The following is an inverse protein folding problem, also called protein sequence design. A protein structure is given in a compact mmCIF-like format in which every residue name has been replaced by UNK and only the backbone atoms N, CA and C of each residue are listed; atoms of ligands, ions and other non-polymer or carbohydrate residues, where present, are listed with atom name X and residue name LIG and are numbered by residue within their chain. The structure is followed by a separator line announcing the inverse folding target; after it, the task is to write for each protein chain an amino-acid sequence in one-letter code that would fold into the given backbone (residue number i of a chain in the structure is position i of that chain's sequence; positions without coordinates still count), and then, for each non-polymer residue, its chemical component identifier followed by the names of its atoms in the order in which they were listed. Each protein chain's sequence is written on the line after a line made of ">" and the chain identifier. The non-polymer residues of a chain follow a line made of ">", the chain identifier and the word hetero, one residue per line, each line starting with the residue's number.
data_IF_172684476643
#
_entry.id   IF_172684476643
#
_cell.length_a   1.000
_cell.length_b   1.000
_cell.length_c   1.000
_cell.angle_alpha   90.00
_cell.angle_beta   90.00
_cell.angle_gamma   90.00
#
_symmetry.space_group_name_H-M   'P 1'
#
loop_
_entity.id
_entity.type
_entity.pdbx_description
1 polymer ?
2 branched ?
3 water ?
#
# COMPACT_ATOMS: atom_id res chain seq x y z
N UNK A 29 15.39 -5.86 5.79
CA UNK A 29 13.95 -5.52 6.00
C UNK A 29 13.78 -4.27 6.82
N UNK A 30 12.77 -3.49 6.46
CA UNK A 30 12.44 -2.24 7.13
C UNK A 30 10.94 -2.25 7.45
N UNK A 31 10.63 -2.08 8.73
CA UNK A 31 9.28 -2.30 9.24
C UNK A 31 8.56 -0.97 9.29
N UNK A 32 7.43 -0.89 8.60
CA UNK A 32 6.66 0.34 8.54
C UNK A 32 5.50 0.24 9.49
N UNK A 33 5.10 -0.99 9.78
CA UNK A 33 4.05 -1.25 10.71
C UNK A 33 4.04 -2.73 11.13
N UNK A 34 3.88 -2.96 12.44
CA UNK A 34 3.44 -4.25 13.00
C UNK A 34 2.50 -3.98 14.17
N UNK A 35 1.54 -4.88 14.37
CA UNK A 35 0.40 -4.65 15.26
C UNK A 35 -0.82 -5.37 14.73
N UNK A 36 -1.99 -4.72 14.81
CA UNK A 36 -3.22 -5.28 14.26
C UNK A 36 -4.19 -4.14 14.03
N UNK A 37 -4.24 -3.67 12.77
CA UNK A 37 -5.25 -2.69 12.31
C UNK A 37 -6.32 -3.38 11.48
N UNK A 38 -7.57 -3.15 11.87
CA UNK A 38 -8.70 -3.62 11.12
C UNK A 38 -9.32 -2.46 10.33
N UNK A 39 -9.78 -2.76 9.12
CA UNK A 39 -10.55 -1.81 8.33
C UNK A 39 -11.73 -2.53 7.68
N UNK A 40 -12.89 -1.88 7.79
CA UNK A 40 -14.13 -2.37 7.21
C UNK A 40 -14.41 -1.58 5.95
N UNK A 41 -14.96 -2.25 4.95
CA UNK A 41 -15.28 -1.59 3.70
C UNK A 41 -16.15 -2.47 2.84
N UNK A 42 -17.41 -2.07 2.68
CA UNK A 42 -18.42 -2.93 2.05
C UNK A 42 -18.49 -2.69 0.58
N UNK A 43 -18.30 -1.43 0.19
CA UNK A 43 -18.62 -0.99 -1.17
C UNK A 43 -18.10 0.41 -1.51
N UNK A 44 -17.74 0.58 -2.77
CA UNK A 44 -17.43 1.91 -3.29
C UNK A 44 -18.73 2.68 -3.43
N UNK A 45 -18.64 3.97 -3.76
CA UNK A 45 -19.83 4.79 -4.00
C UNK A 45 -20.27 5.63 -2.82
N UNK A 46 -19.80 5.28 -1.63
CA UNK A 46 -20.02 6.09 -0.42
C UNK A 46 -18.98 7.19 -0.27
N UNK A 47 -18.79 7.65 0.97
CA UNK A 47 -17.90 8.80 1.27
C UNK A 47 -16.43 8.37 1.54
N UNK A 48 -16.24 7.29 2.31
CA UNK A 48 -14.92 6.89 2.85
C UNK A 48 -14.50 5.54 2.32
N UNK A 49 -13.33 5.52 1.69
CA UNK A 49 -12.59 4.28 1.50
C UNK A 49 -11.41 4.25 2.49
N UNK A 50 -11.54 3.47 3.58
CA UNK A 50 -10.46 3.56 4.58
C UNK A 50 -9.27 2.66 4.32
N UNK A 51 -8.16 3.02 4.94
CA UNK A 51 -6.91 2.31 4.92
C UNK A 51 -6.74 1.42 6.15
N UNK A 52 -6.21 0.20 5.95
CA UNK A 52 -5.66 -0.64 7.03
C UNK A 52 -4.27 -0.17 7.45
N UNK A 53 -3.58 0.52 6.54
CA UNK A 53 -2.31 1.19 6.84
C UNK A 53 -2.17 2.33 5.84
N UNK A 54 -1.71 3.47 6.32
CA UNK A 54 -1.39 4.55 5.43
C UNK A 54 -0.36 5.52 6.04
N UNK A 55 0.37 6.23 5.18
CA UNK A 55 1.35 7.23 5.58
C UNK A 55 1.36 8.39 4.57
N UNK A 56 1.65 9.61 5.05
CA UNK A 56 1.76 10.81 4.23
C UNK A 56 3.21 11.35 4.25
N UNK A 57 4.03 10.88 3.28
CA UNK A 57 5.50 11.05 3.27
C UNK A 57 6.02 12.48 3.10
N UNK A 58 5.13 13.41 2.86
CA UNK A 58 5.47 14.79 2.82
C UNK A 58 5.61 15.34 4.23
N UNK A 59 5.00 14.65 5.20
CA UNK A 59 4.96 15.11 6.58
C UNK A 59 5.57 14.12 7.57
N UNK A 60 5.24 12.84 7.40
CA UNK A 60 5.63 11.77 8.34
C UNK A 60 6.95 11.15 7.86
N UNK A 61 7.82 10.80 8.81
CA UNK A 61 9.09 10.22 8.40
C UNK A 61 8.90 8.76 8.02
N UNK A 62 9.69 8.27 7.07
CA UNK A 62 9.79 6.83 6.88
C UNK A 62 11.18 6.41 6.45
N UNK A 63 11.61 5.28 7.02
CA UNK A 63 12.95 4.75 6.76
C UNK A 63 13.03 4.18 5.34
N UNK A 64 11.89 3.87 4.73
CA UNK A 64 11.90 3.29 3.40
C UNK A 64 12.26 4.36 2.38
N UNK A 65 13.24 4.01 1.53
CA UNK A 65 13.85 4.89 0.54
C UNK A 65 13.39 4.49 -0.86
N UNK A 66 12.43 5.23 -1.40
CA UNK A 66 11.72 4.84 -2.62
C UNK A 66 12.55 4.94 -3.88
N UNK A 67 13.71 5.62 -3.81
CA UNK A 67 14.67 5.65 -4.94
C UNK A 67 15.50 4.41 -5.07
N UNK A 68 15.60 3.60 -4.01
CA UNK A 68 16.23 2.28 -4.14
C UNK A 68 15.26 1.29 -4.78
N UNK A 69 15.75 0.14 -5.19
CA UNK A 69 14.86 -0.86 -5.69
C UNK A 69 14.20 -1.70 -4.58
N UNK A 70 12.88 -1.71 -4.52
CA UNK A 70 12.21 -2.30 -3.37
C UNK A 70 10.98 -3.11 -3.67
N UNK A 71 10.56 -3.84 -2.66
CA UNK A 71 9.30 -4.55 -2.65
C UNK A 71 8.61 -4.23 -1.36
N UNK A 72 7.28 -4.23 -1.39
CA UNK A 72 6.50 -3.97 -0.18
C UNK A 72 5.74 -5.23 0.10
N UNK A 73 5.83 -5.70 1.35
CA UNK A 73 5.17 -6.93 1.79
C UNK A 73 4.18 -6.57 2.89
N UNK A 74 3.01 -7.17 2.83
CA UNK A 74 1.98 -6.93 3.81
C UNK A 74 1.40 -8.26 4.30
N UNK A 75 1.47 -8.50 5.62
CA UNK A 75 0.81 -9.66 6.24
C UNK A 75 -0.60 -9.26 6.57
N UNK A 76 -1.54 -10.07 6.14
CA UNK A 76 -2.91 -9.70 6.28
C UNK A 76 -3.83 -10.89 6.26
N UNK A 77 -5.03 -10.66 6.78
CA UNK A 77 -6.08 -11.66 6.77
C UNK A 77 -7.42 -11.00 6.37
N UNK A 78 -8.19 -11.67 5.51
CA UNK A 78 -9.52 -11.18 5.14
C UNK A 78 -9.72 -10.77 3.69
N UNK A 79 -10.27 -9.57 3.48
CA UNK A 79 -10.53 -9.06 2.14
C UNK A 79 -9.21 -9.00 1.32
N UNK A 80 -9.34 -9.05 0.00
CA UNK A 80 -8.19 -8.78 -0.87
C UNK A 80 -7.86 -7.32 -0.71
N UNK A 81 -6.59 -7.01 -0.93
CA UNK A 81 -6.09 -5.66 -0.70
C UNK A 81 -5.42 -5.06 -1.94
N UNK A 82 -5.32 -3.73 -1.95
CA UNK A 82 -4.52 -3.03 -2.94
C UNK A 82 -3.56 -2.09 -2.29
N UNK A 83 -2.45 -1.83 -2.99
CA UNK A 83 -1.49 -0.82 -2.57
C UNK A 83 -1.76 0.45 -3.37
N UNK A 84 -1.85 1.61 -2.71
CA UNK A 84 -2.04 2.90 -3.42
C UNK A 84 -0.89 3.89 -3.21
N UNK A 85 -0.39 4.46 -4.31
CA UNK A 85 0.43 5.67 -4.33
C UNK A 85 -0.40 6.79 -5.00
N UNK A 86 -0.45 7.99 -4.43
CA UNK A 86 -1.23 9.09 -4.98
C UNK A 86 -0.53 10.43 -4.82
N UNK A 87 -0.65 11.24 -5.86
CA UNK A 87 -0.16 12.60 -5.88
C UNK A 87 -1.36 13.46 -6.22
N UNK A 88 -1.79 14.26 -5.27
CA UNK A 88 -3.03 15.00 -5.40
C UNK A 88 -3.04 16.03 -6.52
N UNK A 89 -1.90 16.61 -6.90
CA UNK A 89 -1.90 17.70 -7.89
C UNK A 89 -1.66 17.30 -9.36
N UNK A 90 -1.37 16.03 -9.61
CA UNK A 90 -1.36 15.52 -10.99
C UNK A 90 -2.55 14.60 -11.15
N UNK A 91 -3.39 14.56 -10.12
CA UNK A 91 -4.49 13.62 -10.08
C UNK A 91 -4.06 12.18 -10.27
N UNK A 92 -2.90 11.80 -9.74
CA UNK A 92 -2.44 10.41 -9.90
C UNK A 92 -2.99 9.54 -8.77
N UNK A 93 -3.55 8.38 -9.13
CA UNK A 93 -3.98 7.36 -8.17
C UNK A 93 -3.52 6.01 -8.68
N UNK A 94 -2.29 5.63 -8.38
CA UNK A 94 -1.75 4.31 -8.80
C UNK A 94 -2.25 3.31 -7.83
N UNK A 95 -2.94 2.29 -8.32
CA UNK A 95 -3.59 1.28 -7.50
C UNK A 95 -3.15 -0.08 -8.00
N UNK A 96 -2.56 -0.90 -7.14
CA UNK A 96 -1.82 -2.10 -7.54
C UNK A 96 -2.36 -3.31 -6.81
N UNK A 97 -2.54 -4.40 -7.56
CA UNK A 97 -2.86 -5.69 -6.98
C UNK A 97 -1.57 -6.42 -6.65
N UNK A 98 -1.61 -7.31 -5.66
CA UNK A 98 -0.36 -7.98 -5.30
C UNK A 98 0.26 -8.71 -6.48
N UNK A 99 1.58 -8.63 -6.59
CA UNK A 99 2.37 -9.47 -7.48
C UNK A 99 2.12 -10.92 -7.21
N UNK A 100 2.08 -11.29 -5.93
CA UNK A 100 1.59 -12.61 -5.52
C UNK A 100 1.18 -12.61 -4.04
N UNK A 101 0.53 -13.70 -3.63
CA UNK A 101 0.10 -13.93 -2.25
C UNK A 101 0.34 -15.38 -1.84
N UNK A 102 1.18 -15.56 -0.82
CA UNK A 102 1.48 -16.86 -0.27
C UNK A 102 1.47 -16.73 1.26
N UNK A 103 0.91 -17.73 1.96
CA UNK A 103 0.95 -17.75 3.43
C UNK A 103 0.45 -16.46 4.10
N UNK A 104 -0.64 -15.89 3.58
CA UNK A 104 -1.17 -14.62 4.09
C UNK A 104 -0.26 -13.40 4.05
N UNK A 105 0.73 -13.44 3.16
CA UNK A 105 1.59 -12.28 2.87
C UNK A 105 1.48 -11.82 1.40
N UNK A 106 1.08 -10.56 1.22
CA UNK A 106 0.98 -9.92 -0.11
C UNK A 106 2.30 -9.27 -0.47
N UNK A 107 2.69 -9.36 -1.76
CA UNK A 107 3.90 -8.69 -2.25
C UNK A 107 3.65 -7.73 -3.44
N UNK A 108 4.18 -6.52 -3.31
CA UNK A 108 4.05 -5.47 -4.32
C UNK A 108 5.46 -5.03 -4.68
N UNK A 109 5.76 -4.93 -5.99
CA UNK A 109 7.10 -4.53 -6.46
C UNK A 109 7.14 -3.08 -6.96
N UNK A 110 8.31 -2.49 -6.88
CA UNK A 110 8.55 -1.15 -7.40
C UNK A 110 8.15 -1.03 -8.86
N UNK A 111 8.55 -2.03 -9.63
CA UNK A 111 8.23 -2.08 -11.05
C UNK A 111 6.72 -1.95 -11.30
N UNK A 112 5.90 -2.71 -10.57
CA UNK A 112 4.41 -2.58 -10.64
C UNK A 112 3.89 -1.18 -10.28
N UNK A 113 4.38 -0.65 -9.18
CA UNK A 113 3.95 0.67 -8.70
C UNK A 113 4.25 1.71 -9.76
N UNK A 114 5.52 1.79 -10.15
CA UNK A 114 6.00 2.61 -11.28
C UNK A 114 5.07 2.57 -12.50
N UNK A 115 4.73 1.37 -12.95
CA UNK A 115 3.91 1.24 -14.13
C UNK A 115 2.53 1.89 -13.91
N UNK A 116 1.94 1.64 -12.75
CA UNK A 116 0.65 2.25 -12.41
C UNK A 116 0.75 3.77 -12.20
N UNK A 117 1.88 4.23 -11.68
CA UNK A 117 2.10 5.65 -11.30
C UNK A 117 2.40 6.56 -12.51
N UNK A 118 2.86 5.93 -13.59
CA UNK A 118 3.29 6.62 -14.79
C UNK A 118 4.79 6.76 -14.91
N UNK A 119 5.52 6.38 -13.86
CA UNK A 119 6.91 6.78 -13.71
C UNK A 119 7.53 6.12 -12.49
N UNK A 120 8.86 5.96 -12.52
CA UNK A 120 9.59 5.42 -11.38
C UNK A 120 10.26 6.51 -10.55
N UNK A 121 9.96 7.78 -10.88
CA UNK A 121 10.31 8.93 -10.03
C UNK A 121 9.11 9.36 -9.18
N UNK A 122 9.25 9.19 -7.87
CA UNK A 122 8.19 9.44 -6.91
C UNK A 122 8.26 10.80 -6.19
N UNK A 123 9.08 11.72 -6.68
CA UNK A 123 9.08 13.08 -6.10
C UNK A 123 7.69 13.64 -6.22
N UNK A 124 7.21 14.34 -5.20
CA UNK A 124 5.87 14.97 -5.22
C UNK A 124 4.81 14.06 -4.60
N UNK A 125 5.08 12.76 -4.58
CA UNK A 125 4.23 11.76 -3.93
C UNK A 125 3.64 12.23 -2.62
N UNK A 126 2.33 12.01 -2.43
CA UNK A 126 1.60 12.55 -1.27
C UNK A 126 1.17 11.44 -0.31
N UNK A 127 0.93 10.23 -0.82
CA UNK A 127 0.07 9.25 -0.14
C UNK A 127 0.47 7.85 -0.51
N UNK A 128 0.66 7.00 0.50
CA UNK A 128 0.79 5.56 0.34
C UNK A 128 -0.18 4.89 1.33
N UNK A 129 -0.96 3.92 0.85
CA UNK A 129 -1.97 3.28 1.67
C UNK A 129 -2.15 1.88 1.25
N UNK A 130 -2.44 1.01 2.23
CA UNK A 130 -2.99 -0.33 1.99
C UNK A 130 -4.48 -0.29 2.32
N UNK A 131 -5.31 -0.64 1.33
CA UNK A 131 -6.77 -0.56 1.45
C UNK A 131 -7.38 -1.90 1.05
N UNK A 132 -8.46 -2.29 1.75
CA UNK A 132 -9.23 -3.43 1.30
C UNK A 132 -10.13 -3.06 0.11
N UNK A 133 -10.37 -4.06 -0.73
CA UNK A 133 -11.47 -4.10 -1.68
C UNK A 133 -12.78 -4.49 -0.96
N UNK A 134 -13.93 -4.17 -1.58
CA UNK A 134 -15.25 -4.45 -1.02
C UNK A 134 -15.47 -5.87 -0.54
N UNK A 135 -15.89 -6.00 0.72
CA UNK A 135 -16.24 -7.30 1.30
C UNK A 135 -17.07 -7.14 2.58
N UNK A 136 -17.63 -8.25 3.04
CA UNK A 136 -18.44 -8.25 4.27
C UNK A 136 -17.65 -8.06 5.59
N UNK A 137 -16.60 -8.84 5.81
CA UNK A 137 -15.85 -8.84 7.09
C UNK A 137 -14.64 -7.86 7.18
N UNK A 138 -14.32 -7.12 6.11
CA UNK A 138 -13.14 -6.21 6.09
C UNK A 138 -11.79 -6.93 6.07
N UNK A 139 -10.74 -6.25 6.54
CA UNK A 139 -9.39 -6.80 6.52
C UNK A 139 -8.65 -6.42 7.78
N UNK A 140 -7.77 -7.32 8.21
CA UNK A 140 -6.90 -7.08 9.36
C UNK A 140 -5.46 -7.13 8.86
N UNK A 141 -4.69 -6.10 9.19
CA UNK A 141 -3.26 -6.10 8.81
C UNK A 141 -2.34 -6.12 10.03
N UNK A 142 -1.47 -7.13 10.07
CA UNK A 142 -0.52 -7.36 11.17
C UNK A 142 0.87 -6.80 10.94
N UNK A 143 1.26 -6.62 9.67
CA UNK A 143 2.60 -6.13 9.34
C UNK A 143 2.73 -5.53 7.92
N UNK A 144 3.52 -4.47 7.81
CA UNK A 144 3.83 -3.85 6.53
C UNK A 144 5.31 -3.54 6.55
N UNK A 145 6.02 -4.05 5.55
CA UNK A 145 7.45 -3.85 5.50
C UNK A 145 7.89 -3.60 4.08
N UNK A 146 9.10 -3.05 3.96
CA UNK A 146 9.79 -2.93 2.68
C UNK A 146 11.14 -3.62 2.69
N UNK A 147 11.53 -4.16 1.53
CA UNK A 147 12.76 -4.92 1.32
C UNK A 147 13.55 -4.36 0.12
N UNK A 148 14.86 -4.34 0.21
CA UNK A 148 15.68 -3.81 -0.87
C UNK A 148 16.22 -4.97 -1.69
N UNK A 149 16.23 -4.80 -3.01
CA UNK A 149 16.60 -5.89 -3.93
C UNK A 149 17.84 -5.60 -4.78
N UNK A 150 18.49 -6.67 -5.28
CA UNK A 150 19.70 -6.64 -6.16
C UNK A 150 19.39 -7.19 -7.53
X LIG B 1 -7.82 13.81 0.86
X LIG B 1 -8.11 12.80 -0.23
X LIG B 1 -8.42 13.55 -1.51
X LIG B 1 -7.42 14.66 -1.84
X LIG B 1 -8.14 15.63 -2.79
X LIG B 1 -6.66 14.70 0.46
X LIG B 1 -6.43 15.62 1.53
X LIG B 1 -7.47 13.12 2.05
X LIG B 1 -9.22 12.01 0.19
X LIG B 1 -8.32 12.75 -2.67
X LIG B 1 -6.92 15.43 -0.74
X LIG B 1 -7.14 16.30 -3.54
X LIG B 2 -9.38 11.63 -4.48
X LIG B 2 -10.65 10.94 -4.89
X LIG B 2 -10.69 9.67 -4.10
X LIG B 2 -10.62 9.97 -2.60
X LIG B 2 -10.51 8.72 -1.74
X LIG B 2 -9.45 11.95 -3.00
X LIG B 2 -9.39 12.87 -5.17
X LIG B 2 -10.70 10.63 -6.29
X LIG B 2 -11.91 9.07 -4.50
X LIG B 2 -9.46 10.73 -2.28
X LIG B 2 -10.20 9.16 -0.41
X LIG B 3 -13.10 7.01 -4.88
X LIG B 3 -12.91 5.54 -5.19
X LIG B 3 -11.94 5.36 -6.37
X LIG B 3 -10.67 6.16 -6.17
X LIG B 3 -9.73 6.07 -7.38
X LIG B 3 -11.73 7.68 -4.71
X LIG B 3 -13.89 7.11 -3.70
X LIG B 3 -14.20 4.92 -5.48
X LIG B 3 -11.53 3.99 -6.47
X LIG B 3 -10.92 7.54 -5.86
X LIG B 3 -10.35 6.55 -8.58
X LIG B 4 -11.21 2.07 -7.82
X LIG B 4 -11.72 1.22 -8.97
X LIG B 4 -13.20 0.93 -8.84
X LIG B 4 -13.96 2.21 -8.53
X LIG B 4 -15.44 1.91 -8.30
X LIG B 4 -12.08 3.29 -7.60
X LIG B 4 -9.88 2.53 -8.01
X LIG B 4 -11.05 -0.05 -8.97
X LIG B 4 -13.69 0.34 -10.06
X LIG B 4 -13.40 2.83 -7.35
X LIG B 4 -16.13 3.10 -7.86
X LIG B 5 -16.76 3.81 -8.95
X LIG B 5 -17.19 5.18 -8.44
X LIG B 5 -18.28 5.04 -7.37
X LIG B 5 -19.44 4.29 -8.02
X LIG B 5 -18.96 2.93 -8.53
X LIG B 5 -16.07 5.85 -7.91
X LIG B 5 -18.73 6.32 -6.90
X LIG B 5 -20.50 4.10 -7.08
X LIG B 5 -17.89 3.07 -9.48
X LIG B 6 -10.05 7.94 -8.81
X LIG B 6 -10.97 8.42 -9.94
X LIG B 6 -10.69 7.60 -11.19
X LIG B 6 -9.19 7.71 -11.51
X LIG B 6 -8.33 7.34 -10.31
X LIG B 6 -12.33 8.25 -9.59
X LIG B 6 -11.49 8.08 -12.28
X LIG B 6 -8.86 6.87 -12.62
X LIG B 6 -8.69 8.16 -9.18
X LIG B 7 -9.88 8.00 0.38
X LIG B 7 -10.17 8.25 1.86
X LIG B 7 -9.33 9.43 2.38
X LIG B 7 -7.87 9.25 2.00
X LIG B 7 -7.72 8.89 0.52
X LIG B 7 -11.58 8.45 2.07
X LIG B 7 -9.40 9.48 3.81
X LIG B 7 -7.13 10.46 2.28
X LIG B 7 -8.50 7.73 0.19
#
# INVERSE_FOLDING_TARGET
>A
MGSSHHHHHHSSGLVPRGSHMSSGADSGEIILFSGSNHADFKAWGGDDWPSAFEISPKYEPMKLDLNKNFEIKVDYNGADIVLIFARWDKDIWAQISPYYVVDGTAVFTKEQIAKAYGSDDFSGLDYIAVKPLPSEEGVTVTKVSGIYTNGGSED
>B hetero
1 BGC C2 C3 C4 C5 C6 C1 O1 O2 O3 O4 O5 O6
2 BGC C2 C3 C4 C5 C6 C1 O2 O3 O4 O5 O6
3 BGC C2 C3 C4 C5 C6 C1 O2 O3 O4 O5 O6
4 BGC C2 C3 C4 C5 C6 C1 O2 O3 O4 O5 O6
5 XYS C1 C2 C3 C4 C5 O2 O3 O4 O5
6 XYS C1 C2 C3 C4 C5 O2 O3 O4 O5
7 XYS C1 C2 C3 C4 C5 O2 O3 O4 O5
#
